data_IF_311103299221
#
_entry.id   IF_311103299221
#
_cell.length_a   1.000
_cell.length_b   1.000
_cell.length_c   1.000
_cell.angle_alpha   90.00
_cell.angle_beta   90.00
_cell.angle_gamma   90.00
#
_symmetry.space_group_name_H-M   'P 1'
#
loop_
_entity.id
_entity.type
_entity.pdbx_description
1 polymer ?
#
# COMPACT_ATOMS: atom_id res chain seq x y z
N UNK A 1 5.66 -3.74 -12.69
CA UNK A 1 6.46 -3.98 -12.04
C UNK A 1 6.38 -4.50 -10.61
N UNK A 2 7.34 -5.07 -10.09
CA UNK A 2 7.00 -5.72 -8.53
C UNK A 2 7.90 -4.87 -7.44
N UNK A 3 7.60 -4.06 -6.86
CA UNK A 3 7.92 -3.62 -5.33
C UNK A 3 9.34 -4.69 -5.02
N UNK A 4 9.81 -3.63 -4.41
CA UNK A 4 10.97 -4.14 -3.72
C UNK A 4 10.79 -3.40 -2.23
N UNK A 5 11.66 -4.43 -1.19
CA UNK A 5 11.83 -4.14 0.20
C UNK A 5 12.70 -3.21 0.30
N UNK A 6 13.90 -3.26 -0.79
CA UNK A 6 14.99 -2.23 -0.56
C UNK A 6 14.90 -1.29 -1.34
N UNK A 7 13.56 -1.09 -2.11
CA UNK A 7 12.96 0.35 -3.24
C UNK A 7 12.75 1.27 -1.25
N UNK A 8 11.89 0.27 -1.14
CA UNK A 8 10.80 1.35 0.24
C UNK A 8 11.71 1.64 1.25
N UNK A 9 12.64 0.62 1.92
CA UNK A 9 13.61 1.37 2.58
C UNK A 9 14.25 2.51 2.21
N UNK A 10 15.11 2.46 0.78
CA UNK A 10 15.55 3.88 0.45
C UNK A 10 15.28 4.66 -0.03
N UNK A 11 13.57 4.96 0.29
CA UNK A 11 12.56 6.27 0.12
C UNK A 11 12.16 6.14 1.40
N UNK A 12 12.75 5.75 2.51
CA UNK A 12 12.65 5.96 3.65
C UNK A 12 11.03 5.43 3.82
N UNK A 13 10.19 4.88 3.35
CA UNK A 13 9.03 4.27 4.17
C UNK A 13 9.12 3.63 5.48
N UNK A 14 8.26 4.11 6.36
CA UNK A 14 7.98 3.72 7.62
C UNK A 14 7.57 1.85 7.35
N UNK A 15 8.46 1.35 7.79
CA UNK A 15 8.16 -0.29 8.12
C UNK A 15 8.02 -0.87 10.10
N UNK A 16 6.57 -1.80 9.42
CA UNK A 16 7.49 -2.48 11.26
C UNK A 16 7.40 -3.66 11.14
N UNK A 17 8.21 -4.46 12.13
CA UNK A 17 8.68 -5.85 11.52
C UNK A 17 8.12 -6.80 12.19
N UNK A 18 7.43 -8.02 11.36
CA UNK A 18 6.24 -8.99 11.92
C UNK A 18 6.59 -10.25 11.06
N UNK A 19 6.85 -11.22 11.90
CA UNK A 19 6.98 -13.02 11.77
C UNK A 19 8.06 -13.13 10.69
N UNK A 20 9.26 -12.01 10.87
CA UNK A 20 10.48 -11.71 10.22
C UNK A 20 10.63 -11.26 8.98
N UNK A 21 9.37 -10.51 8.81
CA UNK A 21 8.87 -10.08 7.37
C UNK A 21 8.76 -8.67 7.65
N UNK A 22 9.44 -7.65 6.45
CA UNK A 22 8.79 -6.36 6.80
C UNK A 22 7.24 -5.56 6.06
N UNK A 23 6.59 -4.87 6.66
CA UNK A 23 5.58 -4.71 6.36
C UNK A 23 5.33 -3.14 6.45
N UNK A 24 5.28 -2.45 5.33
CA UNK A 24 5.17 -0.97 5.43
C UNK A 24 4.09 -0.35 5.46
N UNK A 25 3.92 0.90 5.39
CA UNK A 25 2.81 1.28 5.83
C UNK A 25 2.53 2.08 4.19
N UNK A 26 1.01 1.85 4.22
CA UNK A 26 -0.08 1.76 3.01
C UNK A 26 -0.02 2.86 2.26
N UNK A 27 -0.36 3.79 3.57
CA UNK A 27 -0.44 5.83 2.95
C UNK A 27 0.90 5.67 2.66
N UNK A 28 1.83 5.88 3.10
CA UNK A 28 3.00 6.27 2.79
C UNK A 28 3.13 5.48 1.25
N UNK A 29 3.31 4.40 1.08
CA UNK A 29 3.23 3.98 -0.36
C UNK A 29 2.27 4.04 -1.45
N UNK A 30 1.14 4.42 -0.76
CA UNK A 30 0.13 5.27 -1.73
C UNK A 30 0.45 6.45 -2.34
N UNK A 31 1.04 7.24 -1.43
CA UNK A 31 1.57 8.80 -2.08
C UNK A 31 2.61 8.76 -2.82
N UNK A 32 3.65 7.70 -2.72
CA UNK A 32 4.77 7.72 -3.58
C UNK A 32 4.24 6.76 -5.09
N UNK A 33 3.52 5.58 -4.76
CA UNK A 33 2.80 4.76 -6.46
C UNK A 33 1.37 5.03 -5.87
N UNK A 34 0.78 5.72 -6.41
CA UNK A 34 -0.60 6.01 -6.69
C UNK A 34 -1.21 4.80 -7.86
N UNK A 35 -0.45 4.28 -8.63
CA UNK A 35 -0.54 3.65 -9.68
C UNK A 35 -0.62 1.87 -9.49
N UNK A 36 -0.19 1.76 -8.03
CA UNK A 36 -0.40 0.61 -7.57
C UNK A 36 -1.30 0.35 -6.46
N UNK A 37 -1.77 -0.92 -6.40
CA UNK A 37 -3.19 -2.57 -5.92
C UNK A 37 -2.66 -2.85 -4.59
N UNK A 38 -3.45 -2.03 -3.63
CA UNK A 38 -3.19 -3.02 -2.33
C UNK A 38 -4.35 -3.62 -1.85
N UNK A 39 -4.46 -5.28 -2.19
CA UNK A 39 -5.61 -6.03 -1.97
C UNK A 39 -5.67 -6.33 -0.47
N UNK A 40 -7.05 -5.45 -0.50
CA UNK A 40 -7.19 -5.56 1.28
C UNK A 40 -7.02 -7.16 1.96
N UNK A 41 -6.95 -8.06 1.66
CA UNK A 41 -6.61 -9.61 2.74
C UNK A 41 -5.12 -9.73 2.69
N UNK A 42 -4.22 -8.97 2.17
CA UNK A 42 -2.75 -8.60 2.18
C UNK A 42 -2.55 -7.75 2.88
N UNK A 43 -3.62 -6.78 3.46
CA UNK A 43 -3.12 -5.79 4.61
C UNK A 43 -3.42 -6.31 6.05
N UNK A 44 -2.26 -5.76 6.89
CA UNK A 44 -2.10 -6.13 7.88
C UNK A 44 -2.26 -4.98 9.00
N UNK A 45 -3.15 -4.62 10.06
CA UNK A 45 -2.98 -3.73 11.03
C UNK A 45 -1.86 -3.95 12.02
N UNK A 46 -0.77 -3.01 11.84
CA UNK A 46 0.31 -3.29 12.89
C UNK A 46 1.17 -1.71 13.55
N UNK A 47 1.48 -1.91 14.19
CA UNK A 47 2.22 -1.00 15.25
C UNK A 47 3.29 -0.23 14.54
N UNK A 48 3.53 1.18 13.86
CA UNK A 48 4.50 1.73 13.71
C UNK A 48 4.48 3.00 14.21
N UNK A 49 5.87 3.17 15.32
CA UNK A 49 5.65 4.50 15.68
C UNK A 49 4.70 4.93 16.77
N UNK A 50 4.14 3.83 17.59
CA UNK A 50 3.40 3.68 18.45
C UNK A 50 1.92 3.81 18.26
N UNK A 51 1.67 3.86 16.87
CA UNK A 51 0.14 4.04 15.90
C UNK A 51 0.07 3.03 15.00
N UNK A 52 -1.12 2.26 15.65
CA UNK A 52 -1.55 1.43 14.48
C UNK A 52 -1.77 1.58 13.13
N UNK A 53 -0.81 0.97 12.39
CA UNK A 53 -1.46 1.90 10.54
C UNK A 53 -1.96 0.35 10.19
N UNK A 54 -2.33 0.80 8.65
CA UNK A 54 -2.75 -0.33 7.76
C UNK A 54 -0.78 -0.69 6.88
N UNK A 55 -0.73 -1.68 6.95
CA UNK A 55 1.01 -2.14 6.74
C UNK A 55 0.38 -3.56 5.69
N UNK A 56 1.79 -3.39 4.55
CA UNK A 56 1.33 -4.09 3.66
C UNK A 56 2.89 -4.82 3.21
N UNK A 57 3.19 -6.09 2.98
CA UNK A 57 4.60 -6.32 2.64
C UNK A 57 4.76 -6.33 0.87
N UNK A 58 6.14 -5.49 0.50
CA UNK A 58 6.34 -5.08 -0.56
C UNK A 58 5.94 -6.44 -1.85
N UNK A 59 5.87 -7.07 -1.59
CA UNK A 59 5.72 -8.39 -2.71
C UNK A 59 4.06 -8.65 -2.67
N UNK A 60 3.37 -8.27 -1.76
CA UNK A 60 1.76 -8.09 -2.00
C UNK A 60 1.24 -6.66 -2.65
N UNK A 61 1.63 -5.59 -3.04
CA UNK A 61 1.53 -5.04 -3.87
C UNK A 61 1.81 -5.07 -5.45
N UNK A 62 0.33 -4.94 -5.51
CA UNK A 62 0.03 -5.19 -7.47
C UNK A 62 -0.16 -4.21 -8.30
N UNK A 63 0.30 -3.95 -9.36
CA UNK A 63 -0.46 -3.12 -10.75
C UNK A 63 -1.60 -2.85 -11.04
N UNK A 64 -2.00 -1.53 -10.48
CA UNK A 64 -3.47 -1.58 -11.06
C UNK A 64 -3.81 -1.94 -12.45
N UNK A 65 -4.67 -2.61 -12.92
CA UNK A 65 -4.80 -2.87 -14.08
C UNK A 65 -5.78 -1.58 -14.89
N UNK A 66 -6.06 -1.56 -15.66
CA UNK A 66 -7.32 -0.77 -16.69
C UNK A 66 -8.26 -0.81 -16.08
N UNK A 67 -9.16 -1.66 -15.62
CA UNK A 67 -9.59 -1.94 -15.14
C UNK A 67 -10.32 -1.05 -13.43
N UNK A 68 -8.77 -1.35 -12.70
CA UNK A 68 -9.52 -0.68 -11.37
C UNK A 68 -9.19 0.82 -11.78
N UNK A 69 -8.21 1.40 -12.85
CA UNK A 69 -8.29 2.74 -12.60
C UNK A 69 -9.36 3.50 -13.46
N UNK A 70 -10.45 2.48 -14.08
CA UNK A 70 -11.27 2.81 -14.70
C UNK A 70 -12.45 2.96 -13.24
N UNK A 71 -12.60 2.02 -12.28
CA UNK A 71 -13.30 1.70 -11.25
C UNK A 71 -13.38 2.93 -10.20
N UNK A 72 -12.11 3.45 -9.78
CA UNK A 72 -10.93 4.91 -9.33
C UNK A 72 -12.03 5.79 -9.82
N UNK A 73 -11.75 6.24 -11.20
CA UNK A 73 -12.62 7.37 -11.51
C UNK A 73 -13.90 7.05 -11.53
N UNK A 74 -15.02 5.92 -11.41
CA UNK A 74 -16.46 5.76 -11.41
C UNK A 74 -16.44 6.37 -9.83
N UNK A 75 -15.92 5.81 -9.23
CA UNK A 75 -16.06 5.83 -7.55
C UNK A 75 -15.79 7.13 -7.14
N UNK A 76 -15.06 7.92 -8.04
CA UNK A 76 -14.29 9.80 -7.54
C UNK A 76 -15.39 10.29 -8.36
N UNK A 77 -15.95 9.93 -9.13
CA UNK A 77 -16.93 10.47 -10.17
C UNK A 77 -18.61 10.53 -9.21
N UNK A 78 -18.64 9.98 -8.42
CA UNK A 78 -19.88 10.09 -7.79
C UNK A 78 -19.84 11.17 -6.98
N UNK A 79 -20.62 12.38 -6.96
CA UNK A 79 -20.87 13.20 -6.40
C UNK A 79 -21.96 12.81 -5.24
N UNK A 80 -21.54 13.06 -4.19
CA UNK A 80 -22.29 12.91 -2.63
C UNK A 80 -23.65 12.62 -3.12
N UNK A 81 -24.63 12.75 -3.03
CA UNK A 81 -26.21 12.56 -3.13
C UNK A 81 -26.83 12.59 -1.70
#
# INVERSE_FOLDING_TARGET
MKLKSSQLIKLNVRYAVHENELYFDVLEIKDLFPEKKFPPDKIKSLPIGGVFVNTIRAEDIEDMTDFDKTMVQFMKAKPDK
#
